data_IF_784103338931
#
_entry.id   IF_784103338931
#
_cell.length_a   1.000
_cell.length_b   1.000
_cell.length_c   1.000
_cell.angle_alpha   90.00
_cell.angle_beta   90.00
_cell.angle_gamma   90.00
#
_symmetry.space_group_name_H-M   'P 1'
#
loop_
_entity.id
_entity.type
_entity.pdbx_description
1 polymer ?
#
# COMPACT_ATOMS: atom_id res chain seq x y z
N UNK A 1 -18.32 5.93 -1.30
CA UNK A 1 -17.12 6.53 -1.41
C UNK A 1 -15.98 6.35 -1.91
N UNK A 2 -15.01 7.15 -2.39
CA UNK A 2 -13.53 6.95 -3.00
C UNK A 2 -12.68 7.40 -1.92
N UNK A 3 -11.67 7.31 -2.38
CA UNK A 3 -10.63 8.58 -1.45
C UNK A 3 -10.48 9.63 -2.15
N UNK A 4 -10.39 10.30 -1.05
CA UNK A 4 -10.80 12.07 -0.89
C UNK A 4 -12.21 12.82 -1.60
N UNK A 5 -13.37 12.05 -1.38
CA UNK A 5 -14.77 12.24 -1.54
C UNK A 5 -15.02 12.45 -0.06
N UNK A 6 -15.85 13.62 0.25
CA UNK A 6 -16.48 14.07 1.95
C UNK A 6 -16.89 12.59 2.60
N UNK A 7 -17.42 11.36 1.88
CA UNK A 7 -18.40 10.74 2.96
C UNK A 7 -16.77 9.64 2.60
N UNK A 8 -15.79 9.23 2.10
CA UNK A 8 -14.71 8.85 2.25
C UNK A 8 -14.33 8.64 3.92
N UNK A 9 -13.96 7.64 4.41
CA UNK A 9 -14.24 7.22 5.69
C UNK A 9 -11.95 8.47 6.47
N UNK A 10 -12.29 8.96 7.44
CA UNK A 10 -11.63 9.81 7.75
C UNK A 10 -10.18 8.77 8.69
N UNK A 11 -8.79 9.25 9.09
CA UNK A 11 -8.08 8.48 9.50
C UNK A 11 -8.13 7.75 10.96
N UNK A 12 -9.14 8.65 11.52
CA UNK A 12 -9.35 8.06 13.02
C UNK A 12 -11.04 6.90 12.95
N UNK A 13 -11.48 6.82 11.93
CA UNK A 13 -12.30 5.63 11.41
C UNK A 13 -11.38 4.68 10.88
N UNK A 14 -10.56 5.14 9.89
CA UNK A 14 -9.26 4.00 9.85
C UNK A 14 -8.62 3.22 10.81
N UNK A 15 -8.33 3.64 11.80
CA UNK A 15 -7.91 3.67 12.72
C UNK A 15 -8.51 2.49 14.13
N UNK A 16 -9.83 3.01 14.20
CA UNK A 16 -11.21 2.27 14.86
C UNK A 16 -11.14 1.09 14.11
N UNK A 17 -11.45 1.12 13.09
CA UNK A 17 -11.20 -0.29 11.80
C UNK A 17 -10.31 -1.54 12.74
N UNK A 18 -8.90 -0.42 12.19
CA UNK A 18 -7.85 -1.64 12.45
C UNK A 18 -8.22 -2.03 13.66
N UNK A 19 -8.46 -1.17 15.03
CA UNK A 19 -8.54 -1.72 16.58
C UNK A 19 -9.63 -3.28 16.11
N UNK A 20 -10.43 -2.99 15.49
CA UNK A 20 -11.55 -4.16 15.03
C UNK A 20 -10.76 -5.23 15.03
N UNK A 21 -10.04 -5.21 14.41
CA UNK A 21 -9.48 -6.22 13.41
C UNK A 21 -7.90 -6.47 13.47
N UNK A 22 -7.88 -6.36 15.10
CA UNK A 22 -6.41 -6.73 16.17
C UNK A 22 -5.34 -6.08 15.15
N UNK A 23 -5.49 -5.26 14.44
CA UNK A 23 -4.17 -4.76 14.12
C UNK A 23 -3.74 -5.21 12.29
N UNK A 24 -5.04 -5.65 11.64
CA UNK A 24 -4.91 -6.39 10.55
C UNK A 24 -5.14 -5.45 9.34
N UNK A 25 -5.76 -4.34 9.49
CA UNK A 25 -5.78 -3.48 7.69
C UNK A 25 -4.68 -2.88 7.66
N UNK A 26 -4.11 -3.40 6.38
CA UNK A 26 -3.66 -2.90 5.78
C UNK A 26 -3.54 -1.88 4.70
N UNK A 27 -2.74 -0.77 4.70
CA UNK A 27 -2.47 0.06 3.66
C UNK A 27 -2.23 -0.55 2.47
N UNK A 28 -2.98 -0.51 1.15
CA UNK A 28 -2.55 -1.31 0.06
C UNK A 28 -1.30 -0.45 -0.69
N UNK A 29 -0.01 -0.85 -0.41
CA UNK A 29 1.40 -0.79 -1.67
C UNK A 29 1.25 -1.78 -2.72
N UNK A 30 1.49 -1.27 -3.94
CA UNK A 30 1.61 -1.62 -4.86
C UNK A 30 3.11 -2.34 -4.91
N UNK A 31 3.33 -3.82 -5.31
CA UNK A 31 4.42 -4.62 -5.32
C UNK A 31 5.32 -3.49 -5.91
N UNK A 32 5.09 -2.76 -7.35
CA UNK A 32 6.02 -1.81 -8.32
C UNK A 32 6.23 -0.30 -7.22
N UNK A 33 5.56 -0.36 -6.40
CA UNK A 33 6.18 0.52 -5.90
C UNK A 33 7.55 1.29 -5.67
N UNK A 34 8.06 0.73 -4.96
CA UNK A 34 9.79 0.66 -5.23
C UNK A 34 10.50 0.99 -6.57
N UNK A 35 9.72 0.99 -8.00
CA UNK A 35 10.38 0.93 -9.20
C UNK A 35 10.11 2.36 -9.71
N UNK A 36 9.15 3.00 -9.01
CA UNK A 36 8.82 4.59 -9.57
C UNK A 36 9.38 6.04 -8.99
N UNK A 37 9.95 6.65 -9.62
CA UNK A 37 11.43 7.52 -8.66
C UNK A 37 10.38 8.64 -7.85
N UNK A 38 9.22 9.29 -8.72
CA UNK A 38 8.02 9.73 -8.09
C UNK A 38 7.39 8.86 -6.48
N UNK A 39 7.39 7.45 -6.78
CA UNK A 39 6.91 7.15 -5.05
C UNK A 39 7.75 7.42 -4.12
N UNK A 40 6.50 7.65 -3.04
CA UNK A 40 7.33 7.80 -1.58
C UNK A 40 7.90 6.32 -1.35
N UNK A 41 7.83 5.28 -1.64
CA UNK A 41 8.13 4.56 -1.69
C UNK A 41 9.42 3.55 -2.77
N UNK A 42 10.06 4.35 -3.39
CA UNK A 42 11.33 4.38 -4.63
C UNK A 42 12.36 3.65 -3.53
N UNK A 43 12.81 2.25 -4.29
CA UNK A 43 13.62 1.70 -3.58
C UNK A 43 14.33 1.02 -4.59
N UNK A 44 15.63 1.16 -5.37
CA UNK A 44 16.34 0.81 -6.61
C UNK A 44 16.62 -0.83 -6.68
N UNK A 45 16.94 -1.40 -5.26
CA UNK A 45 17.25 -2.79 -4.04
C UNK A 45 16.07 -3.37 -4.22
N UNK A 46 15.02 -2.72 -3.50
CA UNK A 46 13.89 -3.55 -3.42
C UNK A 46 13.08 -3.84 -4.93
N UNK A 47 13.27 -2.53 -5.86
CA UNK A 47 12.82 -3.08 -7.41
C UNK A 47 13.58 -3.86 -8.11
N UNK A 48 14.50 -4.09 -8.12
CA UNK A 48 15.53 -5.21 -8.43
C UNK A 48 15.16 -6.51 -7.87
N UNK A 49 14.75 -6.91 -6.99
CA UNK A 49 14.10 -7.98 -6.19
C UNK A 49 12.93 -7.94 -6.49
N UNK A 50 11.91 -7.24 -6.93
CA UNK A 50 10.25 -7.20 -7.31
C UNK A 50 10.34 -7.61 -9.14
N UNK A 51 11.68 -6.55 -9.60
CA UNK A 51 11.28 -7.57 -10.81
C UNK A 51 11.99 -8.41 -11.17
N UNK A 52 12.58 -9.47 -10.89
CA UNK A 52 13.48 -10.80 -10.47
C UNK A 52 12.12 -11.60 -10.51
N UNK A 53 11.12 -11.15 -9.78
CA UNK A 53 10.73 -12.04 -8.90
C UNK A 53 8.65 -11.83 -9.17
N UNK A 54 8.58 -10.56 -10.01
CA UNK A 54 7.38 -10.75 -10.37
C UNK A 54 6.67 -11.57 -11.75
N UNK A 55 7.23 -12.43 -11.97
CA UNK A 55 7.41 -13.87 -12.77
C UNK A 55 6.72 -15.07 -12.16
N UNK A 56 7.12 -14.99 -10.89
CA UNK A 56 7.01 -16.04 -10.07
C UNK A 56 6.03 -16.12 -9.04
N UNK A 57 5.50 -15.15 -8.76
CA UNK A 57 4.06 -14.83 -8.38
C UNK A 57 2.71 -14.45 -9.00
N UNK A 58 2.56 -14.90 -10.09
CA UNK A 58 1.54 -15.84 -11.13
C UNK A 58 1.19 -17.15 -11.34
#
# INVERSE_FOLDING_TARGET
CQPGQKCWPSPKEWQQLNTTLDGRLYLTIPLGAPCYPNSTYYNAATCSTVEANITNDL
#
